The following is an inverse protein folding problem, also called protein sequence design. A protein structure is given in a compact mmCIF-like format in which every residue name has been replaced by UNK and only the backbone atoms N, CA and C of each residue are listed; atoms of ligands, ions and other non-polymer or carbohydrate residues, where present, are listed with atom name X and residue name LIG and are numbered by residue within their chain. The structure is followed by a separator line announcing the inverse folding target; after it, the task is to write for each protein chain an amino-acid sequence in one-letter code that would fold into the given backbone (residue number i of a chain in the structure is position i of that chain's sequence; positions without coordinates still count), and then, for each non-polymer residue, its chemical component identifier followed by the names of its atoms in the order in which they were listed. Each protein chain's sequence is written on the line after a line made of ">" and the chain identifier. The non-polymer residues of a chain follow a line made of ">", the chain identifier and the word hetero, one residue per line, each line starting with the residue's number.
data_IF_270834602392
#
_entry.id   IF_270834602392
#
_cell.length_a   1.000
_cell.length_b   1.000
_cell.length_c   1.000
_cell.angle_alpha   90.00
_cell.angle_beta   90.00
_cell.angle_gamma   90.00
#
_symmetry.space_group_name_H-M   'P 1'
#
loop_
_entity.id
_entity.type
_entity.pdbx_description
1 polymer ?
#
# COMPACT_ATOMS: atom_id res chain seq x y z
N UNK A 1 21.50 24.24 7.25
CA UNK A 1 21.29 23.34 6.62
C UNK A 1 21.55 22.28 6.73
N UNK A 2 21.32 21.59 7.50
CA UNK A 2 22.49 20.03 7.76
C UNK A 2 21.67 18.41 7.49
N UNK A 3 22.16 18.16 6.81
CA UNK A 3 21.40 16.48 5.94
C UNK A 3 21.24 15.56 6.46
N UNK A 4 22.44 15.64 7.65
CA UNK A 4 22.26 14.76 9.23
C UNK A 4 21.71 14.62 10.21
N UNK A 5 20.51 15.86 10.09
CA UNK A 5 19.68 15.66 11.31
C UNK A 5 18.24 15.05 10.59
N UNK A 6 17.74 14.80 9.50
CA UNK A 6 16.57 14.23 9.01
C UNK A 6 16.87 12.91 7.69
N UNK A 7 16.58 12.31 8.48
CA UNK A 7 16.63 10.95 8.03
C UNK A 7 15.22 10.61 7.20
N UNK A 8 13.87 11.05 7.58
CA UNK A 8 12.86 11.13 6.80
C UNK A 8 12.63 11.99 5.91
N UNK A 9 13.46 12.77 5.51
CA UNK A 9 13.33 13.56 4.16
C UNK A 9 13.55 13.17 3.18
N UNK A 10 13.75 12.17 2.65
CA UNK A 10 14.36 10.86 1.48
C UNK A 10 13.68 9.60 1.57
N UNK A 11 12.88 9.01 2.65
CA UNK A 11 11.92 8.61 2.24
C UNK A 11 10.80 8.69 2.20
N UNK A 12 10.80 8.87 0.22
CA UNK A 12 9.22 9.43 -0.09
C UNK A 12 7.97 8.37 0.14
N UNK A 13 6.71 9.35 0.36
CA UNK A 13 6.00 8.38 0.29
C UNK A 13 5.46 7.54 -0.98
N UNK A 14 5.00 6.27 -1.07
CA UNK A 14 4.43 5.60 -2.37
C UNK A 14 3.15 6.38 -2.75
N UNK A 15 2.99 5.93 -3.78
CA UNK A 15 1.66 5.99 -4.22
C UNK A 15 1.14 4.82 -5.62
N UNK A 16 0.25 4.38 -4.87
CA UNK A 16 -0.29 3.11 -5.51
C UNK A 16 -1.68 3.45 -6.28
N UNK A 17 -1.92 3.06 -7.77
CA UNK A 17 -3.21 3.41 -8.13
C UNK A 17 -3.65 2.18 -8.96
N UNK A 18 -5.05 1.80 -8.87
CA UNK A 18 -5.58 0.58 -9.41
C UNK A 18 -7.15 0.48 -9.24
N UNK A 19 -7.69 0.26 -9.54
CA UNK A 19 -8.87 0.01 -9.69
C UNK A 19 -9.65 -1.54 -8.21
N UNK A 20 -10.01 -0.34 -7.19
CA UNK A 20 -10.12 -1.55 -5.66
C UNK A 20 -11.21 -1.51 -5.35
N UNK A 21 -12.15 -1.16 -5.99
CA UNK A 21 -13.42 -1.26 -5.62
C UNK A 21 -14.80 -1.50 -6.84
N UNK A 22 -14.06 -1.93 -7.91
CA UNK A 22 -14.10 -3.04 -9.14
C UNK A 22 -15.46 -2.02 -10.11
N UNK A 23 -15.03 -0.81 -9.72
CA UNK A 23 -15.94 0.12 -10.68
C UNK A 23 -15.43 0.44 -12.09
N UNK A 24 -14.41 0.32 -12.44
CA UNK A 24 -13.62 0.40 -13.37
C UNK A 24 -12.84 1.69 -13.38
N UNK A 25 -13.13 2.71 -12.46
CA UNK A 25 -12.09 3.64 -12.47
C UNK A 25 -11.12 3.25 -11.45
N UNK A 26 -9.81 4.10 -11.90
CA UNK A 26 -8.67 3.85 -11.30
C UNK A 26 -8.25 4.85 -9.58
N UNK A 27 -8.21 4.10 -8.64
CA UNK A 27 -8.36 4.65 -7.26
C UNK A 27 -7.03 5.06 -6.93
N UNK A 28 -6.71 5.93 -5.63
CA UNK A 28 -5.45 6.38 -5.27
C UNK A 28 -5.27 6.04 -3.75
N UNK A 29 -4.20 5.51 -3.43
CA UNK A 29 -3.51 4.96 -2.22
C UNK A 29 -2.57 5.88 -1.61
N UNK A 30 -1.94 6.52 -0.79
CA UNK A 30 -0.68 7.21 -0.71
C UNK A 30 -0.35 6.80 0.93
N UNK A 31 0.72 6.43 1.26
CA UNK A 31 1.55 6.53 2.43
C UNK A 31 2.09 7.33 2.38
N UNK A 32 2.07 7.76 4.00
CA UNK A 32 2.36 8.90 5.24
C UNK A 32 3.23 8.78 5.60
N UNK A 33 4.41 9.47 5.75
CA UNK A 33 5.84 9.49 5.91
C UNK A 33 5.63 9.90 7.72
N UNK A 34 4.90 10.76 8.07
CA UNK A 34 4.81 11.53 9.26
C UNK A 34 3.14 11.76 9.56
N UNK A 35 2.24 11.25 8.57
CA UNK A 35 0.78 11.39 8.89
C UNK A 35 0.63 9.80 8.32
N UNK A 36 -1.14 9.85 8.36
CA UNK A 36 -1.50 8.30 8.11
C UNK A 36 -1.37 8.10 6.76
N UNK A 37 -2.08 7.05 6.27
CA UNK A 37 -1.91 7.05 4.92
C UNK A 37 -3.79 6.83 4.44
N UNK A 38 -3.64 7.42 3.04
CA UNK A 38 -5.02 7.69 2.61
C UNK A 38 -5.61 6.84 1.34
N UNK A 39 -6.58 6.39 1.28
CA UNK A 39 -7.22 5.86 0.27
C UNK A 39 -7.92 6.59 -0.21
N UNK A 40 -8.36 6.81 -1.78
CA UNK A 40 -8.89 8.13 -2.16
C UNK A 40 -9.88 7.12 -3.39
N UNK A 41 -11.15 6.92 -3.33
CA UNK A 41 -11.91 6.17 -4.66
C UNK A 41 -12.31 7.25 -5.53
N UNK A 42 -12.33 7.26 -6.66
CA UNK A 42 -12.91 7.98 -7.69
C UNK A 42 -14.18 8.21 -8.16
N UNK A 43 -14.73 9.00 -8.14
CA UNK A 43 -15.95 9.37 -8.64
C UNK A 43 -16.11 9.43 -10.09
N UNK A 44 -15.28 9.57 -10.59
CA UNK A 44 -15.30 10.42 -12.29
C UNK A 44 -14.73 11.89 -12.41
N UNK A 45 -14.72 12.20 -13.39
CA UNK A 45 -14.24 14.05 -13.43
C UNK A 45 -12.92 13.82 -12.87
N UNK A 46 -12.32 13.12 -12.35
CA UNK A 46 -11.47 13.55 -11.32
C UNK A 46 -11.15 13.96 -9.83
N UNK A 47 -12.70 13.69 -9.53
CA UNK A 47 -12.74 13.60 -8.32
C UNK A 47 -13.12 13.05 -7.21
N UNK A 48 -12.31 13.18 -5.90
CA UNK A 48 -12.21 11.64 -5.52
C UNK A 48 -12.55 11.91 -4.08
N UNK A 49 -12.72 11.03 -3.26
CA UNK A 49 -13.37 10.96 -1.85
C UNK A 49 -12.35 10.29 -1.45
N UNK A 50 -11.85 10.75 0.02
CA UNK A 50 -11.34 10.05 0.80
C UNK A 50 -12.33 8.80 2.08
N UNK A 51 -11.81 7.70 1.84
CA UNK A 51 -12.61 6.76 2.21
C UNK A 51 -11.97 5.83 3.22
N UNK A 52 -10.65 6.55 3.60
CA UNK A 52 -9.31 6.28 4.17
C UNK A 52 -10.26 4.66 5.57
N UNK A 53 -10.52 5.69 6.54
CA UNK A 53 -10.81 5.03 8.07
C UNK A 53 -12.29 3.80 7.48
N UNK A 54 -13.00 4.46 6.44
CA UNK A 54 -14.05 3.78 5.77
C UNK A 54 -13.85 2.16 5.71
N UNK A 55 -13.16 2.06 4.83
CA UNK A 55 -12.37 0.80 4.20
C UNK A 55 -11.35 0.33 4.64
N UNK A 56 -11.38 0.36 6.28
CA UNK A 56 -10.47 -0.55 7.23
C UNK A 56 -8.73 0.13 7.16
N UNK A 57 -8.63 0.93 6.25
CA UNK A 57 -7.36 1.68 6.53
C UNK A 57 -7.28 2.20 7.86
N UNK A 58 -6.96 2.23 8.69
CA UNK A 58 -6.34 2.40 10.43
C UNK A 58 -4.87 3.03 10.66
N UNK A 59 -4.31 3.43 9.87
CA UNK A 59 -3.05 3.72 10.20
C UNK A 59 -2.95 5.25 10.34
N UNK A 60 -3.08 5.64 11.79
CA UNK A 60 -2.72 7.14 12.46
C UNK A 60 -1.21 7.41 13.20
N UNK A 61 -0.46 5.85 12.26
CA UNK A 61 0.93 6.32 13.20
C UNK A 61 1.97 7.32 12.85
N UNK A 62 2.51 6.95 13.94
CA UNK A 62 4.12 8.08 13.55
C UNK A 62 4.91 7.45 13.01
N UNK A 63 4.72 5.64 12.41
CA UNK A 63 6.04 5.14 11.84
C UNK A 63 6.05 5.76 10.37
N UNK A 64 7.29 5.76 9.96
CA UNK A 64 7.10 6.18 8.23
C UNK A 64 6.63 4.46 7.50
N UNK A 65 5.74 4.89 6.25
CA UNK A 65 5.61 3.87 5.31
C UNK A 65 6.55 4.75 4.07
N UNK A 66 7.21 3.67 3.09
CA UNK A 66 8.05 4.47 2.48
C UNK A 66 7.58 3.85 1.13
N UNK A 67 6.72 3.18 0.76
CA UNK A 67 6.33 2.62 -0.58
C UNK A 67 4.70 1.70 -0.14
N UNK A 68 4.24 1.63 -1.25
CA UNK A 68 3.19 1.07 -1.98
C UNK A 68 2.82 0.19 -3.07
N UNK A 69 2.55 -0.90 -2.85
CA UNK A 69 2.62 -1.73 -4.24
C UNK A 69 0.24 -2.41 -3.91
N UNK A 70 0.20 -2.23 -5.14
CA UNK A 70 -1.51 -3.14 -5.16
C UNK A 70 -1.34 -4.12 -6.10
N UNK A 71 -1.28 -5.38 -5.81
CA UNK A 71 -1.04 -6.65 -6.29
C UNK A 71 -2.32 -7.60 -5.65
N UNK A 72 -2.49 -9.04 -6.51
CA UNK A 72 -3.83 -10.04 -5.95
C UNK A 72 -2.69 -11.12 -4.89
N UNK A 73 -2.53 -10.69 -3.85
CA UNK A 73 -1.54 -11.33 -2.89
C UNK A 73 -2.23 -12.92 -2.06
N UNK A 74 -3.70 -13.20 -2.45
CA UNK A 74 -3.75 -13.96 -2.02
C UNK A 74 -4.76 -15.08 -3.15
N UNK A 75 -4.63 -14.40 -4.67
CA UNK A 75 -4.74 -15.35 -5.70
C UNK A 75 -6.77 -15.41 -5.71
N UNK A 76 -7.18 -14.10 -5.15
CA UNK A 76 -8.57 -14.03 -5.47
C UNK A 76 -9.08 -12.99 -6.32
N UNK A 77 -8.51 -12.83 -7.25
CA UNK A 77 -8.50 -11.86 -8.56
C UNK A 77 -8.88 -10.59 -7.70
N UNK A 78 -9.07 -9.86 -6.82
CA UNK A 78 -8.80 -8.54 -6.43
C UNK A 78 -7.27 -7.86 -5.80
N UNK A 79 -7.65 -6.40 -6.05
CA UNK A 79 -6.17 -5.88 -5.75
C UNK A 79 -6.18 -5.61 -4.00
N UNK A 80 -5.29 -6.21 -3.53
CA UNK A 80 -4.72 -6.03 -2.49
C UNK A 80 -3.44 -5.36 -1.85
N UNK A 81 -3.51 -4.71 -0.84
CA UNK A 81 -2.69 -3.78 -0.30
C UNK A 81 -1.18 -4.03 0.38
N UNK A 82 0.57 -3.92 -0.67
CA UNK A 82 1.21 -4.19 0.42
C UNK A 82 2.16 -2.98 0.53
N UNK A 83 2.21 -2.70 1.48
CA UNK A 83 2.70 -1.21 2.61
C UNK A 83 3.88 -1.76 3.04
N UNK A 84 5.25 -0.59 2.27
CA UNK A 84 6.34 -0.94 3.17
C UNK A 84 6.44 -0.07 4.24
N UNK A 85 7.37 -0.67 5.51
CA UNK A 85 7.14 -0.32 7.18
C UNK A 85 8.78 -0.09 6.74
N UNK A 86 9.46 1.48 7.43
CA UNK A 86 10.99 1.84 8.13
C UNK A 86 10.69 2.64 9.21
N UNK A 87 10.95 2.27 10.54
CA UNK A 87 11.61 0.67 10.36
C UNK A 87 10.20 0.11 11.02
N UNK A 88 10.88 -1.52 10.50
CA UNK A 88 9.67 -2.84 11.10
C UNK A 88 9.15 -3.50 9.84
N UNK A 89 8.33 -4.22 10.64
CA UNK A 89 7.62 -5.45 9.45
C UNK A 89 6.93 -4.44 8.20
N UNK A 90 6.85 -4.94 7.37
CA UNK A 90 5.37 -4.17 5.81
C UNK A 90 4.27 -4.69 6.28
N UNK A 91 3.28 -4.05 6.00
CA UNK A 91 1.96 -4.68 6.24
C UNK A 91 1.33 -5.38 5.13
N UNK A 92 0.48 -5.92 5.08
CA UNK A 92 -0.18 -6.43 4.39
C UNK A 92 -1.80 -6.55 4.53
N UNK A 93 -2.66 -5.90 3.39
CA UNK A 93 -4.60 -5.79 3.81
C UNK A 93 -4.77 -6.87 2.64
N UNK A 94 -5.59 -7.57 2.94
CA UNK A 94 -6.62 -8.02 1.86
C UNK A 94 -7.99 -7.64 1.43
N UNK A 95 -8.25 -7.35 0.41
CA UNK A 95 -9.55 -6.52 -0.16
C UNK A 95 -10.56 -7.51 -0.77
N UNK A 96 -12.07 -7.40 -0.24
CA UNK A 96 -12.92 -7.91 -0.55
C UNK A 96 -13.77 -7.99 -1.70
N UNK A 97 -12.59 -7.31 -2.82
CA UNK A 97 -13.04 -7.21 -4.37
C UNK A 97 -14.32 -5.60 -4.82
N UNK A 98 -14.29 -5.27 -2.73
CA UNK A 98 -15.04 -3.83 -2.91
C UNK A 98 -14.89 -2.94 -2.29
N UNK A 99 -13.10 -2.46 -2.33
CA UNK A 99 -12.21 -1.87 -1.60
C UNK A 99 -12.55 -1.68 0.06
N UNK A 100 -12.97 -2.71 0.71
CA UNK A 100 -12.49 -2.75 1.92
C UNK A 100 -11.46 -3.64 2.44
N UNK A 101 -10.38 -2.97 3.39
CA UNK A 101 -9.66 -3.66 3.35
C UNK A 101 -9.50 -4.72 4.53
N UNK A 102 -9.02 -5.45 5.04
CA UNK A 102 -8.72 -6.27 6.52
C UNK A 102 -7.06 -6.56 6.64
N UNK A 103 -6.21 -6.24 7.83
CA UNK A 103 -4.67 -6.32 7.70
C UNK A 103 -5.23 -7.71 8.23
N UNK A 104 -3.60 -8.45 7.42
CA UNK A 104 -3.41 -9.57 7.71
C UNK A 104 -1.72 -9.83 7.53
N UNK A 105 -1.23 -11.25 8.07
CA UNK A 105 0.07 -11.31 8.07
C UNK A 105 0.12 -11.68 7.14
N UNK A 106 1.60 -11.15 6.70
CA UNK A 106 2.32 -10.85 5.22
C UNK A 106 2.21 -12.62 4.62
N UNK A 107 1.80 -12.98 3.70
CA UNK A 107 1.88 -14.52 2.66
C UNK A 107 3.37 -14.45 2.49
N UNK A 108 3.67 -13.31 1.48
CA UNK A 108 4.93 -13.29 1.97
C UNK A 108 6.09 -13.34 2.76
N UNK A 109 6.56 -14.79 3.05
CA UNK A 109 7.72 -14.63 3.54
C UNK A 109 8.89 -13.81 3.27
N UNK A 110 8.97 -12.47 3.23
CA UNK A 110 10.17 -12.17 2.86
C UNK A 110 10.95 -12.14 4.66
N UNK A 111 11.96 -13.43 4.54
CA UNK A 111 12.64 -13.66 5.61
C UNK A 111 13.53 -12.71 6.48
N UNK A 112 13.76 -11.65 5.66
CA UNK A 112 14.50 -9.98 6.49
C UNK A 112 13.39 -9.30 7.23
N UNK A 113 13.10 -9.28 8.35
CA UNK A 113 12.47 -8.20 9.54
C UNK A 113 13.49 -6.87 9.12
N UNK A 114 13.79 -6.25 7.90
CA UNK A 114 14.82 -5.43 7.27
C UNK A 114 13.23 -4.37 6.88
N UNK A 115 13.58 -3.18 6.59
CA UNK A 115 12.84 -2.00 6.11
C UNK A 115 13.07 -2.04 4.33
N UNK A 116 11.86 -2.24 3.72
CA UNK A 116 11.63 -2.14 2.05
C UNK A 116 11.60 -0.37 2.11
N UNK A 117 11.93 0.25 0.46
CA UNK A 117 11.44 1.22 0.23
C UNK A 117 10.89 1.57 -0.71
N UNK A 118 10.81 0.73 -1.93
CA UNK A 118 9.58 0.26 -2.73
C UNK A 118 9.57 -1.39 -2.82
N UNK A 119 8.27 -1.73 -3.21
CA UNK A 119 8.13 -3.54 -4.19
C UNK A 119 7.34 -3.09 -5.21
N UNK A 120 8.18 -4.38 -6.33
CA UNK A 120 7.70 -3.68 -7.69
C UNK A 120 7.16 -5.07 -7.82
N UNK A 121 6.07 -5.45 -8.24
CA UNK A 121 5.24 -6.43 -8.37
C UNK A 121 6.10 -7.22 -10.02
N UNK A 122 6.87 -8.83 -9.58
CA UNK A 122 7.52 -9.03 -10.62
C UNK A 122 6.92 -10.50 -11.02
N UNK A 123 7.01 -10.96 -11.80
CA UNK A 123 6.37 -12.59 -12.36
C UNK A 123 7.26 -13.02 -12.83
N UNK A 124 8.31 -13.72 -11.90
CA UNK A 124 9.58 -14.08 -12.24
C UNK A 124 9.68 -14.86 -13.51
N UNK A 125 8.95 -16.22 -13.07
CA UNK A 125 8.96 -17.61 -14.14
C UNK A 125 7.95 -17.40 -14.46
N UNK A 126 6.94 -16.66 -14.66
CA UNK A 126 5.53 -16.48 -15.57
C UNK A 126 4.73 -17.62 -15.07
N UNK A 127 4.44 -17.91 -13.58
CA UNK A 127 3.45 -18.84 -13.57
C UNK A 127 1.77 -18.53 -12.92
N UNK A 128 1.94 -16.78 -13.20
CA UNK A 128 0.75 -16.17 -12.77
C UNK A 128 0.54 -16.17 -11.30
N UNK A 129 1.33 -15.79 -10.35
CA UNK A 129 1.31 -15.79 -9.06
C UNK A 129 2.50 -14.53 -9.18
N UNK A 130 2.68 -13.88 -8.16
CA UNK A 130 3.52 -12.95 -7.46
C UNK A 130 4.52 -13.14 -6.81
N UNK A 131 6.01 -13.35 -7.26
CA UNK A 131 7.51 -13.39 -6.76
C UNK A 131 7.70 -11.74 -5.78
#
# INVERSE_FOLDING_TARGET
>A
FNVLADFYAYNGGGVAAGDVDGDGLIDLYFTGTQVGDRLYINKGNFRFVDVTFERGIRHDSIIPRTGVLLADLNADGFLDLYVCRRPGKSLCYVNDGRGYFTPVDSPITLTDSTSATMAAPIDIDADGDLD
#
